data_IF_287443345361
#
_entry.id   IF_287443345361
#
_cell.length_a   1.000
_cell.length_b   1.000
_cell.length_c   1.000
_cell.angle_alpha   90.00
_cell.angle_beta   90.00
_cell.angle_gamma   90.00
#
_symmetry.space_group_name_H-M   'P 1'
#
loop_
_entity.id
_entity.type
_entity.pdbx_description
1 polymer ?
#
# COMPACT_ATOMS: atom_id res chain seq x y z
N UNK A 1 -1.67 60.87 23.94
CA UNK A 1 -2.48 59.87 23.23
C UNK A 1 -1.32 58.76 23.23
N UNK A 2 -1.52 57.71 24.15
CA UNK A 2 -1.31 56.61 24.31
C UNK A 2 -1.87 55.34 24.74
N UNK A 3 -2.49 54.80 23.61
CA UNK A 3 -3.15 53.43 23.90
C UNK A 3 -2.28 52.27 24.65
N UNK A 4 -2.69 52.13 25.98
CA UNK A 4 -2.12 50.93 26.86
C UNK A 4 -2.84 49.28 25.80
N UNK A 5 -1.83 49.24 24.94
CA UNK A 5 -2.00 47.39 24.76
C UNK A 5 -2.27 46.85 26.03
N UNK A 6 -3.04 46.50 26.14
CA UNK A 6 -3.60 45.06 27.40
C UNK A 6 -2.92 43.87 26.35
N UNK A 7 -1.75 43.15 27.16
CA UNK A 7 -1.38 42.11 26.43
C UNK A 7 -3.10 41.02 27.11
N UNK A 8 -3.54 40.42 26.26
CA UNK A 8 -4.48 39.27 26.65
C UNK A 8 -3.33 37.82 26.58
N UNK A 9 -3.02 38.18 27.69
CA UNK A 9 -2.07 36.15 28.16
C UNK A 9 -3.40 35.47 28.56
N UNK A 10 -3.77 34.73 27.55
CA UNK A 10 -4.62 33.75 26.75
C UNK A 10 -4.25 32.52 27.88
N UNK A 11 -4.61 32.29 28.87
CA UNK A 11 -4.47 30.93 30.10
C UNK A 11 -5.09 29.68 29.56
N UNK A 12 -4.22 29.23 29.18
CA UNK A 12 -4.76 27.40 28.80
C UNK A 12 -5.16 26.79 30.14
N UNK A 13 -6.02 26.93 30.69
CA UNK A 13 -5.87 25.79 32.00
C UNK A 13 -5.44 24.37 32.09
N UNK A 14 -4.62 24.09 32.78
CA UNK A 14 -3.62 22.87 33.00
C UNK A 14 -4.75 21.72 32.86
N UNK A 15 -5.65 22.20 33.37
CA UNK A 15 -6.75 20.70 33.29
C UNK A 15 -6.69 19.94 31.81
N UNK A 16 -7.20 21.08 30.47
CA UNK A 16 -7.22 20.38 29.75
C UNK A 16 -6.35 20.20 28.58
N UNK A 17 -5.01 20.56 28.62
CA UNK A 17 -3.41 19.98 28.44
C UNK A 17 -3.49 18.35 28.99
N UNK A 18 -3.66 18.07 30.31
CA UNK A 18 -3.46 17.01 30.82
C UNK A 18 -4.70 15.54 29.93
N UNK A 19 -5.96 16.31 29.68
CA UNK A 19 -6.65 14.99 28.50
C UNK A 19 -6.26 14.83 27.18
N UNK A 20 -6.05 16.17 26.74
CA UNK A 20 -5.65 16.78 25.60
C UNK A 20 -4.16 15.89 25.11
N UNK A 21 -3.11 15.56 26.01
CA UNK A 21 -2.16 15.05 25.29
C UNK A 21 -2.66 13.70 25.19
N UNK A 22 -3.14 12.86 26.35
CA UNK A 22 -3.10 11.07 26.49
C UNK A 22 -4.71 11.01 25.32
N UNK A 23 -5.03 11.82 25.12
CA UNK A 23 -6.04 11.72 23.65
C UNK A 23 -5.76 11.92 22.48
N UNK A 24 -4.51 12.95 21.90
CA UNK A 24 -3.64 13.30 21.17
C UNK A 24 -2.57 11.73 21.05
N UNK A 25 -2.32 11.67 21.50
CA UNK A 25 -1.80 10.05 21.80
C UNK A 25 -2.12 8.69 21.41
N UNK A 26 -3.30 8.52 22.22
CA UNK A 26 -4.12 7.47 22.04
C UNK A 26 -4.57 7.74 20.29
N UNK A 27 -5.35 8.88 19.57
CA UNK A 27 -5.72 9.00 18.35
C UNK A 27 -4.24 8.88 17.46
N UNK A 28 -2.99 9.58 17.48
CA UNK A 28 -1.88 9.24 16.67
C UNK A 28 -1.68 7.42 16.86
N UNK A 29 -1.63 6.64 17.21
CA UNK A 29 -1.37 5.31 17.53
C UNK A 29 -2.74 4.43 16.73
N UNK A 30 -3.84 5.22 17.13
CA UNK A 30 -5.03 3.86 15.79
C UNK A 30 -4.59 4.31 14.77
N UNK A 31 -3.64 5.40 13.99
CA UNK A 31 -3.38 5.64 12.51
C UNK A 31 -2.50 5.26 11.76
N UNK A 32 -1.54 5.40 12.32
CA UNK A 32 -0.08 4.43 12.33
C UNK A 32 0.60 3.56 12.83
N UNK A 33 1.22 2.88 11.64
CA UNK A 33 2.27 2.01 13.11
C UNK A 33 3.35 1.14 12.32
N UNK A 34 4.36 1.13 12.94
CA UNK A 34 5.43 0.65 12.60
C UNK A 34 5.80 -0.45 12.09
N UNK A 35 6.24 -1.18 10.72
CA UNK A 35 6.56 -2.63 10.93
C UNK A 35 7.76 -2.79 10.38
N UNK A 36 8.66 -3.80 11.11
CA UNK A 36 9.93 -4.02 10.18
C UNK A 36 9.72 -5.41 9.03
N UNK A 37 10.89 -4.74 8.21
CA UNK A 37 10.75 -5.72 7.04
C UNK A 37 11.22 -7.45 7.19
N UNK A 38 10.90 -8.43 7.57
CA UNK A 38 12.15 -8.98 7.76
C UNK A 38 11.51 -9.84 6.48
N UNK A 39 12.90 -10.52 5.38
CA UNK A 39 12.77 -10.94 4.10
C UNK A 39 13.65 -10.48 2.97
N UNK A 40 13.59 -11.15 1.99
CA UNK A 40 14.18 -10.21 0.74
C UNK A 40 12.88 -10.20 -0.61
N UNK A 41 11.73 -10.59 -0.33
CA UNK A 41 10.63 -10.91 -1.37
C UNK A 41 10.44 -9.40 -1.83
N UNK A 42 10.50 -8.50 -1.27
CA UNK A 42 10.00 -7.01 -1.62
C UNK A 42 11.80 -6.23 -2.23
N UNK A 43 12.80 -6.90 -2.06
CA UNK A 43 13.90 -6.89 -3.27
C UNK A 43 13.56 -6.27 -4.75
N UNK A 44 13.88 -5.14 -5.22
CA UNK A 44 15.23 -3.93 -4.63
C UNK A 44 14.28 -2.86 -3.50
N UNK A 45 12.82 -3.26 -3.86
CA UNK A 45 12.05 -1.77 -3.49
C UNK A 45 11.99 -1.93 -1.41
N UNK A 46 12.45 -2.79 -0.89
CA UNK A 46 12.31 -3.05 0.50
C UNK A 46 13.46 -4.10 0.77
N UNK A 47 14.23 -3.76 1.88
CA UNK A 47 15.21 -4.97 2.69
C UNK A 47 15.20 -5.47 2.95
N UNK A 48 15.77 -6.48 3.78
CA UNK A 48 15.66 -6.93 5.44
C UNK A 48 16.10 -5.66 6.52
N UNK A 49 15.50 -5.54 7.17
CA UNK A 49 15.78 -4.72 8.62
C UNK A 49 14.93 -3.18 7.58
N UNK A 50 14.26 -2.85 6.96
CA UNK A 50 13.79 -1.54 6.85
C UNK A 50 12.47 -1.37 7.92
N UNK A 51 12.37 -0.39 8.56
CA UNK A 51 11.51 -0.20 9.46
C UNK A 51 10.19 1.15 7.85
N UNK A 52 9.04 0.25 8.01
CA UNK A 52 7.78 1.34 7.45
C UNK A 52 6.67 1.57 8.37
N UNK A 53 6.78 3.09 8.01
CA UNK A 53 5.30 3.45 8.40
C UNK A 53 4.12 3.12 7.76
N UNK A 54 3.72 2.12 8.62
CA UNK A 54 2.42 2.29 7.88
C UNK A 54 1.05 2.27 7.97
N UNK A 55 0.26 3.15 7.37
CA UNK A 55 -0.95 3.90 7.34
C UNK A 55 -2.24 2.59 7.44
N UNK A 56 -2.97 2.53 8.60
CA UNK A 56 -4.31 1.84 9.34
C UNK A 56 -5.09 2.54 8.35
N UNK A 57 -5.83 3.63 8.50
CA UNK A 57 -6.92 4.29 7.87
C UNK A 57 -7.35 5.25 6.44
N UNK A 58 -7.71 5.12 6.37
CA UNK A 58 -8.47 6.46 5.17
C UNK A 58 -8.78 7.59 5.60
N UNK A 59 -9.59 7.53 6.97
CA UNK A 59 -10.28 8.67 7.62
C UNK A 59 -9.59 8.74 9.11
N UNK A 60 -8.34 9.93 8.94
CA UNK A 60 -8.25 10.71 10.36
C UNK A 60 -9.63 11.27 10.33
N UNK A 61 -10.06 11.40 11.41
CA UNK A 61 -11.46 12.40 11.53
C UNK A 61 -10.87 13.91 12.11
N UNK A 62 -9.09 13.68 12.24
CA UNK A 62 -8.22 14.61 12.30
C UNK A 62 -8.03 15.15 10.90
N UNK A 63 -8.03 14.27 9.86
CA UNK A 63 -7.72 15.37 8.55
C UNK A 63 -8.92 16.49 8.39
N UNK A 64 -9.97 15.97 8.77
CA UNK A 64 -11.01 17.13 8.52
C UNK A 64 -10.82 18.66 9.38
N UNK A 65 -10.24 18.22 10.68
CA UNK A 65 -9.84 19.36 11.68
C UNK A 65 -8.62 20.00 10.98
N UNK A 66 -7.50 19.40 10.49
CA UNK A 66 -6.42 19.89 9.65
C UNK A 66 -6.87 20.42 8.51
N UNK A 67 -7.68 20.22 7.35
CA UNK A 67 -8.49 20.94 6.92
C UNK A 67 -9.02 22.29 6.92
N UNK A 68 -10.16 21.75 8.25
CA UNK A 68 -10.60 23.05 9.14
C UNK A 68 -9.57 24.29 9.37
N UNK A 69 -8.45 23.56 10.51
CA UNK A 69 -7.57 24.31 11.04
C UNK A 69 -6.91 24.94 10.23
N UNK A 70 -6.75 24.83 8.84
CA UNK A 70 -5.79 25.15 7.71
C UNK A 70 -6.67 26.57 7.06
N UNK A 71 -7.95 26.32 6.61
CA UNK A 71 -8.23 27.26 5.90
C UNK A 71 -8.49 28.48 7.18
N UNK A 72 -9.22 28.20 8.24
CA UNK A 72 -9.32 28.83 8.92
C UNK A 72 -8.23 29.59 9.59
N UNK A 73 -6.83 28.62 9.53
CA UNK A 73 -5.65 29.41 9.85
C UNK A 73 -4.77 30.31 8.54
N UNK A 74 -5.11 29.42 7.32
CA UNK A 74 -4.94 30.68 5.76
C UNK A 74 -5.72 31.95 5.96
N UNK A 75 -6.81 31.60 6.35
CA UNK A 75 -7.84 32.74 6.57
C UNK A 75 -7.18 34.22 7.17
N UNK A 76 -6.63 34.06 7.99
CA UNK A 76 -5.72 34.79 9.16
C UNK A 76 -4.26 34.86 8.95
N UNK A 77 -3.60 34.58 8.07
CA UNK A 77 -2.06 34.51 7.71
C UNK A 77 -1.93 35.10 6.60
N UNK A 78 -2.77 34.79 5.60
CA UNK A 78 -2.54 34.71 3.61
C UNK A 78 -3.58 36.18 3.36
N UNK A 79 -3.75 37.34 3.80
CA UNK A 79 -3.78 38.74 2.86
C UNK A 79 -2.09 39.59 2.19
N UNK A 80 -1.30 38.74 2.46
CA UNK A 80 -0.04 39.23 1.76
C UNK A 80 0.54 38.07 1.21
N UNK A 81 0.94 38.37 -0.07
CA UNK A 81 1.39 37.21 -0.59
C UNK A 81 0.49 36.31 -1.17
N UNK A 82 0.20 36.73 -2.59
CA UNK A 82 -0.19 35.62 -3.78
C UNK A 82 0.61 34.61 -3.99
N UNK A 83 1.05 33.77 -3.32
CA UNK A 83 1.64 32.39 -3.81
C UNK A 83 1.01 31.61 -3.82
N UNK A 84 0.94 31.21 -5.36
CA UNK A 84 0.05 29.63 -6.14
C UNK A 84 0.65 28.62 -5.10
N UNK A 85 0.14 28.40 -4.13
CA UNK A 85 0.59 27.02 -3.33
C UNK A 85 -0.19 25.78 -4.24
N UNK A 86 0.46 25.68 -4.54
CA UNK A 86 1.23 23.91 -4.50
C UNK A 86 0.18 22.73 -5.28
N UNK A 87 0.25 22.46 -6.28
CA UNK A 87 -0.41 21.67 -7.23
C UNK A 87 0.21 20.31 -6.80
N UNK A 88 1.79 20.07 -5.58
CA UNK A 88 2.18 19.21 -5.23
C UNK A 88 1.53 18.11 -5.09
N UNK A 89 0.35 18.49 -3.75
CA UNK A 89 -0.04 17.23 -3.09
C UNK A 89 -1.70 16.40 -3.92
N UNK A 90 -1.35 16.91 -5.25
CA UNK A 90 -2.42 16.70 -5.76
C UNK A 90 -2.89 15.15 -6.54
N UNK A 91 -3.85 13.82 -6.14
CA UNK A 91 -3.16 12.46 -6.62
C UNK A 91 -3.46 12.28 -7.71
N UNK A 92 -2.50 12.10 -8.76
CA UNK A 92 -2.69 11.89 -10.06
C UNK A 92 -4.52 11.36 -10.51
N UNK A 93 -4.72 12.12 -11.76
CA UNK A 93 -6.03 12.16 -12.31
C UNK A 93 -6.92 10.40 -11.86
N UNK A 94 -5.56 9.60 -12.80
CA UNK A 94 -5.67 8.06 -12.72
C UNK A 94 -5.91 7.26 -11.49
N UNK A 95 -5.40 7.70 -10.61
CA UNK A 95 -5.53 6.95 -9.40
C UNK A 95 -6.99 7.80 -8.76
N UNK A 96 -7.47 8.56 -8.76
CA UNK A 96 -8.49 9.41 -8.55
C UNK A 96 -9.85 8.53 -9.31
N UNK A 97 -9.55 7.94 -10.15
CA UNK A 97 -10.81 7.60 -11.23
C UNK A 97 -10.70 6.03 -10.52
N UNK A 98 -9.63 5.03 -10.57
CA UNK A 98 -9.77 3.84 -9.95
C UNK A 98 -9.49 4.15 -8.82
N UNK A 99 -10.16 5.07 -7.66
CA UNK A 99 -10.63 4.90 -6.27
C UNK A 99 -11.99 5.09 -6.77
N UNK A 100 -12.11 5.58 -7.83
CA UNK A 100 -13.73 5.91 -7.41
C UNK A 100 -14.37 4.30 -8.46
N UNK A 101 -13.60 4.37 -8.86
CA UNK A 101 -14.40 2.77 -10.12
C UNK A 101 -14.42 1.20 -9.02
N UNK A 102 -13.45 1.66 -8.06
CA UNK A 102 -12.80 0.44 -6.99
C UNK A 102 -13.93 0.28 -5.95
N UNK A 103 -14.33 1.77 -5.53
CA UNK A 103 -15.05 1.88 -4.81
C UNK A 103 -16.41 1.95 -5.11
N UNK A 104 -16.99 1.96 -6.60
CA UNK A 104 -18.43 1.97 -6.88
C UNK A 104 -18.75 0.65 -7.00
N UNK A 105 -17.41 -0.43 -7.78
CA UNK A 105 -17.54 -1.89 -7.95
C UNK A 105 -17.74 -2.86 -6.15
N UNK A 106 -17.16 -1.97 -5.24
CA UNK A 106 -17.14 -3.04 -4.25
C UNK A 106 -18.27 -2.68 -3.22
N UNK A 107 -19.31 -0.98 -3.19
CA UNK A 107 -20.55 -0.89 -3.65
C UNK A 107 -21.87 -1.67 -4.09
N UNK A 108 -21.47 -2.32 -5.10
CA UNK A 108 -21.97 -3.00 -6.06
C UNK A 108 -22.41 -4.53 -5.90
N UNK A 109 -20.72 -4.94 -5.36
CA UNK A 109 -20.94 -6.90 -5.42
C UNK A 109 -20.38 -6.81 -3.56
N UNK A 110 -19.66 -5.66 -2.86
CA UNK A 110 -19.84 -6.33 -1.27
C UNK A 110 -21.41 -5.72 -0.69
N UNK A 111 -21.39 -6.92 -0.06
CA UNK A 111 -23.14 -6.45 0.93
C UNK A 111 -22.59 -6.54 2.29
N UNK A 112 -21.69 -5.06 2.28
CA UNK A 112 -20.80 -4.16 3.25
C UNK A 112 -22.24 -3.47 4.17
N UNK A 113 -22.95 -4.63 5.11
CA UNK A 113 -23.60 -3.87 6.28
C UNK A 113 -22.59 -2.14 7.18
N UNK A 114 -23.91 -1.16 7.33
CA UNK A 114 -22.55 -0.34 7.83
C UNK A 114 -21.96 -0.94 9.42
N UNK A 115 -20.77 -1.54 9.22
CA UNK A 115 -20.03 -1.56 10.60
C UNK A 115 -19.46 -0.47 11.08
N UNK A 116 -19.71 -0.61 12.34
CA UNK A 116 -18.70 0.91 12.86
C UNK A 116 -17.31 0.16 12.98
N UNK A 117 -16.97 -0.34 12.08
CA UNK A 117 -15.03 -0.97 12.17
C UNK A 117 -14.94 -0.38 11.63
N UNK A 118 -13.40 0.64 11.48
CA UNK A 118 -12.67 1.46 11.10
C UNK A 118 -12.30 0.45 10.06
N UNK A 119 -12.87 1.05 8.84
CA UNK A 119 -12.40 0.02 7.57
C UNK A 119 -10.55 0.12 7.03
N UNK A 120 -10.18 -0.74 6.42
CA UNK A 120 -8.77 -0.55 5.96
C UNK A 120 -8.84 0.17 5.36
N UNK A 121 -7.49 1.01 5.12
CA UNK A 121 -7.38 1.91 3.81
C UNK A 121 -7.41 1.48 2.51
N UNK A 122 -7.81 1.99 1.83
CA UNK A 122 -8.01 1.55 0.25
C UNK A 122 -6.61 1.95 -0.39
N UNK A 123 -6.41 0.11 -0.44
CA UNK A 123 -5.87 0.31 -1.89
C UNK A 123 -5.70 -0.27 -2.98
N UNK A 124 -4.68 0.85 -3.53
CA UNK A 124 -4.75 0.62 -5.36
C UNK A 124 -3.85 -0.01 -5.35
N UNK A 125 -4.01 -0.33 -7.27
CA UNK A 125 -2.59 -0.64 -7.54
C UNK A 125 -1.35 -0.16 -7.68
N UNK A 126 -0.45 -0.64 -7.67
CA UNK A 126 0.50 -0.37 -7.19
C UNK A 126 1.42 0.05 -5.66
N UNK A 127 0.22 0.19 -4.85
CA UNK A 127 0.48 0.73 -3.34
C UNK A 127 1.37 -0.98 -2.54
N UNK A 128 2.10 -0.53 -1.43
CA UNK A 128 2.73 -1.64 -0.63
C UNK A 128 1.93 -1.98 0.13
N UNK A 129 1.02 -3.40 0.19
CA UNK A 129 -0.18 -3.42 1.34
C UNK A 129 1.07 -4.76 2.13
N UNK A 130 0.71 -4.36 3.80
CA UNK A 130 0.67 -5.25 5.32
C UNK A 130 -0.43 -5.91 5.41
N UNK A 131 -0.51 -6.96 5.47
CA UNK A 131 -1.39 -7.99 5.56
C UNK A 131 -1.27 -9.04 6.80
N UNK A 132 -2.18 -9.84 7.17
CA UNK A 132 -1.96 -11.07 8.14
C UNK A 132 -1.73 -12.17 7.17
N UNK A 133 -1.14 -12.79 7.26
CA UNK A 133 -1.03 -14.54 6.43
C UNK A 133 -2.18 -14.79 6.84
N UNK A 134 -3.10 -15.30 5.33
CA UNK A 134 -4.11 -16.10 5.40
C UNK A 134 -3.49 -17.35 6.00
N UNK A 135 -2.37 -18.14 6.03
CA UNK A 135 -2.46 -19.48 6.53
C UNK A 135 -2.48 -19.70 8.40
N UNK A 136 -1.72 -17.80 8.49
CA UNK A 136 -2.55 -17.94 10.28
C UNK A 136 -3.75 -18.31 10.53
N UNK A 137 -4.64 -18.77 10.38
CA UNK A 137 -5.63 -19.48 10.63
C UNK A 137 -5.26 -20.93 11.16
N UNK A 138 -4.38 -21.54 10.57
CA UNK A 138 -4.41 -22.81 10.67
C UNK A 138 -2.99 -23.22 11.16
N UNK A 139 -2.08 -22.24 11.37
CA UNK A 139 -1.10 -22.57 12.48
C UNK A 139 -0.87 -21.86 13.23
N UNK A 140 -1.27 -22.03 14.91
CA UNK A 140 -1.42 -21.27 15.86
C UNK A 140 -0.12 -20.31 16.61
N UNK A 141 1.39 -20.36 15.85
CA UNK A 141 2.39 -19.69 15.82
C UNK A 141 2.02 -18.25 15.43
N UNK A 142 2.54 -17.61 15.95
CA UNK A 142 3.14 -16.35 15.76
C UNK A 142 2.29 -15.40 14.79
N UNK A 143 1.50 -13.80 14.57
CA UNK A 143 1.10 -13.11 13.91
C UNK A 143 2.00 -12.85 13.11
N UNK A 144 2.26 -13.36 12.01
CA UNK A 144 3.14 -13.24 10.76
C UNK A 144 2.27 -12.14 9.57
N UNK A 145 3.24 -11.08 9.77
CA UNK A 145 2.87 -10.22 8.85
C UNK A 145 3.42 -10.44 7.53
N UNK A 146 2.71 -9.98 6.19
CA UNK A 146 3.10 -9.83 5.17
C UNK A 146 3.32 -8.50 4.06
N UNK A 147 4.21 -8.14 3.93
CA UNK A 147 4.53 -7.05 2.96
C UNK A 147 4.56 -7.55 1.17
N UNK A 148 3.44 -7.27 0.65
CA UNK A 148 3.38 -7.30 -1.06
C UNK A 148 3.17 -6.05 -1.28
N UNK A 149 3.20 -6.20 -2.92
CA UNK A 149 2.77 -4.76 -3.59
C UNK A 149 1.40 -5.98 -4.35
N UNK A 150 0.28 -4.08 -4.08
CA UNK A 150 -1.01 -4.69 -4.89
C UNK A 150 -0.38 -4.85 -6.78
N UNK A 151 -0.72 -5.76 -7.21
CA UNK A 151 -0.82 -5.98 -8.65
C UNK A 151 -2.66 -5.96 -9.29
N UNK A 152 -3.27 -6.39 -8.66
CA UNK A 152 -5.01 -6.46 -9.11
C UNK A 152 -6.36 -6.17 -7.90
N UNK A 153 -6.86 -5.74 -8.69
CA UNK A 153 -8.07 -4.95 -7.04
C UNK A 153 -9.07 -5.53 -7.59
N UNK A 154 -10.19 -6.02 -6.61
CA UNK A 154 -11.41 -7.05 -6.85
C UNK A 154 -12.38 -6.09 -8.20
N UNK A 155 -12.37 -7.44 -8.87
CA UNK A 155 -13.32 -6.85 -9.96
C UNK A 155 -12.23 -6.91 -11.37
N UNK A 156 -11.17 -6.57 -10.88
CA UNK A 156 -10.15 -6.90 -12.80
C UNK A 156 -9.73 -8.33 -12.75
N UNK A 157 -9.22 -8.83 -13.94
CA UNK A 157 -8.61 -9.71 -14.51
C UNK A 157 -6.94 -9.69 -14.39
N UNK A 158 -6.15 -10.30 -13.75
CA UNK A 158 -4.89 -10.53 -13.64
C UNK A 158 -4.53 -11.28 -14.63
N UNK A 159 -3.22 -10.87 -15.47
CA UNK A 159 -2.67 -12.32 -16.23
C UNK A 159 -1.26 -12.05 -15.63
N UNK A 160 -1.34 -13.97 -15.22
CA UNK A 160 0.12 -14.38 -14.64
C UNK A 160 1.00 -15.23 -16.02
N UNK A 161 2.09 -14.97 -15.77
CA UNK A 161 3.25 -16.08 -16.44
C UNK A 161 3.45 -17.11 -15.92
N UNK A 162 3.24 -18.24 -16.70
CA UNK A 162 3.85 -19.65 -16.68
C UNK A 162 4.10 -20.27 -17.15
N UNK A 163 4.88 -21.28 -16.78
CA UNK A 163 6.22 -22.18 -17.37
C UNK A 163 4.87 -22.77 -18.17
N UNK A 164 5.68 -24.07 -19.51
CA UNK A 164 5.19 -25.06 -20.04
C UNK A 164 5.00 -26.46 -19.35
N UNK A 165 6.68 -26.20 -18.97
CA UNK A 165 6.62 -27.54 -17.80
C UNK A 165 5.36 -27.25 -16.59
N UNK A 166 4.85 -26.67 -16.12
CA UNK A 166 4.13 -26.77 -15.41
C UNK A 166 2.40 -26.65 -15.41
N UNK A 167 1.39 -27.55 -14.57
CA UNK A 167 0.12 -27.28 -14.63
C UNK A 167 -0.53 -26.47 -14.56
N UNK A 168 -1.30 -25.64 -15.31
CA UNK A 168 -1.87 -24.70 -15.13
C UNK A 168 -3.20 -24.98 -13.86
N UNK A 169 -2.49 -23.85 -12.85
CA UNK A 169 -2.73 -23.61 -11.38
C UNK A 169 -2.37 -24.12 -10.13
N UNK A 170 -1.07 -24.52 -11.08
CA UNK A 170 -0.16 -24.85 -9.70
C UNK A 170 0.88 -24.22 -9.42
N UNK A 171 0.64 -23.05 -9.07
CA UNK A 171 1.54 -21.58 -9.04
C UNK A 171 2.55 -21.91 -8.05
N UNK A 172 4.19 -22.39 -8.32
CA UNK A 172 4.77 -22.37 -7.23
C UNK A 172 6.40 -22.37 -8.11
N UNK A 173 6.35 -20.69 -8.11
CA UNK A 173 7.88 -20.80 -8.45
C UNK A 173 8.98 -20.63 -7.59
N UNK A 174 9.34 -22.15 -7.50
CA UNK A 174 9.84 -22.89 -6.55
C UNK A 174 11.42 -22.80 -7.74
N UNK A 175 12.38 -22.14 -7.92
CA UNK A 175 13.42 -21.96 -8.59
C UNK A 175 13.87 -23.04 -7.90
N UNK A 176 14.22 -24.23 -8.06
CA UNK A 176 15.28 -24.93 -7.07
C UNK A 176 16.61 -24.64 -7.05
N UNK A 177 17.78 -24.70 -5.89
CA UNK A 177 18.90 -23.94 -5.89
C UNK A 177 19.57 -24.61 -6.57
N UNK A 178 19.78 -25.69 -7.13
CA UNK A 178 20.50 -26.11 -8.75
C UNK A 178 20.17 -25.20 -10.12
N UNK A 179 19.56 -24.83 -9.87
CA UNK A 179 19.10 -24.03 -11.42
C UNK A 179 19.79 -22.44 -11.13
N UNK A 180 19.75 -21.91 -9.82
CA UNK A 180 20.92 -20.88 -9.85
C UNK A 180 22.14 -21.08 -10.12
N UNK A 181 22.65 -22.59 -9.67
CA UNK A 181 24.42 -22.83 -10.10
C UNK A 181 24.39 -23.07 -11.38
N UNK A 182 23.46 -23.57 -11.76
CA UNK A 182 23.66 -23.68 -13.83
C UNK A 182 24.12 -22.40 -14.78
N UNK A 183 23.26 -21.55 -14.49
CA UNK A 183 23.33 -20.07 -14.95
C UNK A 183 24.28 -19.25 -14.78
N UNK A 184 25.17 -19.22 -13.57
CA UNK A 184 26.51 -19.05 -13.51
C UNK A 184 28.16 -19.48 -14.19
N UNK A 185 27.77 -20.91 -14.94
CA UNK A 185 28.75 -21.60 -15.24
C UNK A 185 28.76 -21.34 -16.94
N UNK A 186 27.64 -20.90 -17.71
CA UNK A 186 27.40 -21.34 -19.25
C UNK A 186 26.62 -20.30 -20.03
N UNK A 187 27.36 -19.09 -20.80
CA UNK A 187 27.34 -18.66 -21.36
C UNK A 187 26.82 -18.76 -22.66
N UNK A 188 25.52 -20.07 -22.97
CA UNK A 188 25.12 -20.31 -23.98
C UNK A 188 23.31 -19.80 -24.09
N UNK A 189 23.17 -19.35 -25.11
CA UNK A 189 21.87 -18.97 -25.45
C UNK A 189 20.62 -19.98 -25.23
N UNK A 190 20.29 -20.06 -24.24
CA UNK A 190 19.03 -20.97 -23.97
C UNK A 190 18.30 -20.32 -24.72
N UNK A 191 17.44 -21.22 -25.14
CA UNK A 191 16.08 -21.13 -26.24
C UNK A 191 14.85 -20.54 -25.28
N UNK A 192 14.61 -18.95 -25.72
CA UNK A 192 13.26 -18.66 -25.62
C UNK A 192 12.21 -19.66 -24.91
N UNK A 193 12.39 -20.17 -23.94
CA UNK A 193 11.24 -20.46 -23.21
C UNK A 193 9.71 -19.97 -23.55
N UNK A 194 8.99 -20.75 -24.05
CA UNK A 194 7.61 -19.95 -24.40
C UNK A 194 6.84 -19.66 -23.37
N UNK A 195 6.64 -18.93 -22.82
CA UNK A 195 5.95 -18.34 -21.42
C UNK A 195 4.47 -18.14 -22.03
N UNK A 196 3.82 -18.92 -21.51
CA UNK A 196 2.30 -18.76 -21.83
C UNK A 196 1.85 -18.11 -20.37
N UNK A 197 0.58 -17.18 -20.91
CA UNK A 197 0.23 -16.48 -19.79
C UNK A 197 -1.70 -17.16 -19.56
N UNK A 198 -1.69 -17.27 -18.09
CA UNK A 198 -2.98 -17.45 -17.51
C UNK A 198 -4.18 -16.32 -16.98
N UNK A 199 -4.89 -16.78 -16.92
CA UNK A 199 -6.03 -14.95 -16.50
C UNK A 199 -6.80 -15.46 -15.05
N UNK A 200 -6.92 -14.84 -14.54
CA UNK A 200 -7.66 -14.73 -13.31
C UNK A 200 -8.11 -13.75 -13.10
N UNK A 201 -9.55 -13.57 -12.57
CA UNK A 201 -10.21 -12.20 -11.96
C UNK A 201 -10.28 -12.49 -10.74
N UNK A 202 -10.14 -11.32 -10.08
CA UNK A 202 -10.13 -10.96 -8.39
C UNK A 202 -11.18 -11.15 -7.76
N UNK A 203 -11.40 -11.96 -6.86
CA UNK A 203 -12.84 -11.54 -6.32
C UNK A 203 -13.42 -10.22 -5.55
N UNK A 204 -14.23 -10.41 -5.61
CA UNK A 204 -15.30 -8.79 -4.56
C UNK A 204 -14.54 -8.57 -3.42
N UNK A 205 -14.26 -7.39 -2.97
CA UNK A 205 -13.10 -7.22 -1.84
C UNK A 205 -11.99 -7.90 -1.59
N UNK A 206 -11.69 -8.23 -2.87
CA UNK A 206 -9.64 -8.96 -2.56
C UNK A 206 -8.73 -8.25 -2.99
N UNK A 207 -8.00 -9.10 -3.16
CA UNK A 207 -7.09 -7.90 -4.02
C UNK A 207 -5.54 -9.19 -4.34
N UNK A 208 -5.24 -8.82 -5.64
CA UNK A 208 -3.80 -9.72 -5.87
C UNK A 208 -2.26 -9.00 -5.72
N UNK A 209 -1.87 -9.88 -4.71
CA UNK A 209 -0.76 -9.15 -4.51
C UNK A 209 0.72 -9.97 -4.84
N UNK A 210 1.92 -9.63 -4.80
CA UNK A 210 2.86 -9.90 -5.55
C UNK A 210 4.28 -9.48 -4.78
N UNK A 211 5.07 -9.79 -4.70
CA UNK A 211 6.53 -9.61 -4.59
C UNK A 211 7.25 -9.05 -5.54
N UNK A 212 7.91 -8.18 -5.13
CA UNK A 212 9.47 -7.24 -6.27
C UNK A 212 9.87 -7.82 -6.84
N UNK A 213 10.58 -8.92 -6.06
CA UNK A 213 11.56 -10.27 -5.84
C UNK A 213 10.93 -11.16 -6.49
N UNK A 214 10.15 -11.33 -7.42
CA UNK A 214 9.94 -12.84 -8.36
C UNK A 214 10.01 -13.86 -7.69
N UNK A 215 11.64 -14.20 -8.01
CA UNK A 215 12.33 -15.44 -7.46
C UNK A 215 12.24 -15.86 -5.84
N UNK A 216 11.77 -14.99 -5.19
CA UNK A 216 11.87 -15.24 -3.51
C UNK A 216 11.00 -14.75 -3.15
N UNK A 217 9.41 -14.72 -3.81
CA UNK A 217 7.96 -14.37 -2.87
C UNK A 217 7.36 -15.51 -3.17
N UNK A 218 6.63 -15.61 -1.49
CA UNK A 218 5.52 -16.18 -1.13
C UNK A 218 4.38 -15.22 -1.51
N UNK A 219 3.37 -15.51 -2.69
CA UNK A 219 2.43 -14.79 -2.64
C UNK A 219 1.24 -14.73 -3.42
N UNK A 220 0.43 -14.32 -4.23
CA UNK A 220 -0.97 -14.54 -4.45
C UNK A 220 -0.58 -15.33 -5.68
N UNK A 221 0.57 -15.44 -6.27
CA UNK A 221 0.76 -17.05 -7.02
C UNK A 221 0.53 -18.27 -6.39
N UNK A 222 1.03 -18.25 -5.20
CA UNK A 222 0.76 -19.59 -4.09
C UNK A 222 0.07 -19.47 -3.24
N UNK A 223 -0.60 -18.70 -3.17
CA UNK A 223 -2.25 -18.68 -2.22
C UNK A 223 -3.13 -17.89 -3.02
N UNK A 224 -3.19 -17.27 -4.09
CA UNK A 224 -4.12 -16.70 -4.32
C UNK A 224 -4.91 -15.49 -4.20
N UNK A 225 -5.69 -14.56 -4.21
CA UNK A 225 -6.20 -13.48 -4.09
C UNK A 225 -6.68 -13.20 -2.58
N UNK A 226 -6.02 -12.19 -2.03
CA UNK A 226 -6.30 -12.00 -0.33
C UNK A 226 -7.41 -11.41 -0.32
N UNK A 227 -8.08 -11.37 1.54
CA UNK A 227 -9.29 -10.62 1.76
C UNK A 227 -8.81 -9.56 1.99
N UNK A 228 -9.58 -8.40 1.79
CA UNK A 228 -9.15 -6.69 1.83
C UNK A 228 -9.19 -7.09 3.91
N UNK A 229 -9.90 -8.03 4.28
CA UNK A 229 -10.09 -8.00 5.82
C UNK A 229 -8.94 -8.57 7.10
N UNK A 230 -7.70 -9.03 5.59
CA UNK A 230 -6.37 -9.43 6.79
C UNK A 230 -5.40 -8.15 6.51
N UNK A 231 -6.25 -7.05 5.61
CA UNK A 231 -5.13 -5.66 5.66
C UNK A 231 -5.01 -5.02 7.03
N UNK A 232 -3.67 -5.03 7.27
CA UNK A 232 -3.31 -3.99 8.42
C UNK A 232 -3.66 -2.77 8.19
N UNK A 233 -2.89 -1.93 6.99
CA UNK A 233 -2.86 -1.05 6.86
C UNK A 233 -1.73 -0.85 4.91
N UNK A 234 -1.73 0.46 4.54
CA UNK A 234 -0.72 0.56 3.34
C UNK A 234 0.60 1.00 3.33
N UNK A 235 2.24 0.27 3.53
CA UNK A 235 3.24 1.15 3.69
C UNK A 235 3.70 2.46 3.08
N UNK A 236 3.73 3.51 3.27
CA UNK A 236 3.72 4.93 3.04
C UNK A 236 5.50 5.08 2.77
N UNK A 237 6.15 4.88 3.94
CA UNK A 237 7.67 5.45 4.24
C UNK A 237 8.39 4.39 4.44
N UNK A 238 9.58 4.39 3.97
CA UNK A 238 10.43 3.68 5.08
C UNK A 238 11.53 4.68 5.79
N UNK A 239 11.11 4.39 6.85
CA UNK A 239 11.79 5.97 8.22
C UNK A 239 13.10 5.03 8.60
N UNK A 240 13.50 4.09 8.82
CA UNK A 240 14.86 3.34 8.85
C UNK A 240 15.13 2.53 8.61
N UNK A 241 16.61 2.25 7.62
CA UNK A 241 17.54 3.46 8.28
C UNK A 241 17.44 4.89 7.83
N UNK A 242 18.36 5.81 8.38
CA UNK A 242 18.20 7.35 8.11
C UNK A 242 18.52 6.94 6.53
N UNK A 243 19.94 6.46 6.04
CA UNK A 243 20.18 6.39 4.77
C UNK A 243 19.52 6.02 3.51
N UNK A 244 17.92 5.48 4.09
CA UNK A 244 17.22 4.90 3.17
C UNK A 244 15.50 5.67 3.32
N UNK A 245 15.44 6.70 4.27
CA UNK A 245 14.34 7.03 4.19
C UNK A 245 13.59 7.88 2.99
N UNK A 246 12.89 7.04 2.18
CA UNK A 246 12.14 7.14 1.19
C UNK A 246 10.56 7.00 1.55
N UNK A 247 9.70 8.06 0.94
CA UNK A 247 8.85 7.79 0.03
C UNK A 247 8.21 6.57 -0.62
N UNK A 248 7.37 5.93 -0.31
CA UNK A 248 7.06 4.50 -0.66
C UNK A 248 5.99 5.57 -2.01
N UNK A 249 6.81 5.84 -3.21
CA UNK A 249 5.73 6.01 -4.12
C UNK A 249 5.22 4.92 -5.15
N UNK A 250 3.74 4.89 -4.88
CA UNK A 250 3.13 3.92 -5.56
C UNK A 250 3.14 4.15 -7.33
N UNK A 251 4.44 3.02 -7.60
CA UNK A 251 4.74 3.06 -8.97
C UNK A 251 3.92 3.55 -10.12
N UNK A 252 4.10 4.35 -10.85
CA UNK A 252 3.46 4.45 -12.29
C UNK A 252 3.61 3.32 -13.20
N UNK A 253 3.95 2.20 -13.42
CA UNK A 253 4.00 1.18 -14.01
C UNK A 253 2.72 0.09 -13.93
N UNK A 254 2.10 1.11 -13.84
CA UNK A 254 0.27 -0.14 -14.40
C UNK A 254 -0.42 0.79 -15.60
N UNK A 255 0.39 1.59 -16.50
CA UNK A 255 -0.08 2.09 -17.94
C UNK A 255 0.85 2.05 -18.99
N UNK A 256 2.58 2.16 -18.35
CA UNK A 256 3.41 2.46 -19.52
C UNK A 256 3.80 1.27 -19.71
N UNK A 257 3.17 0.20 -20.54
CA UNK A 257 4.25 -0.79 -20.98
C UNK A 257 3.09 -1.55 -22.14
N UNK A 258 2.58 -0.46 -23.05
CA UNK A 258 2.24 -1.51 -24.51
C UNK A 258 3.62 -1.63 -25.19
N UNK A 259 4.80 -1.38 -25.00
CA UNK A 259 5.54 -1.53 -25.79
C UNK A 259 7.05 -2.07 -25.02
N UNK A 260 7.61 -3.24 -25.52
CA UNK A 260 8.87 -3.80 -25.02
C UNK A 260 8.57 -4.94 -23.88
N UNK A 261 8.39 -6.19 -23.82
CA UNK A 261 8.93 -7.16 -23.96
C UNK A 261 8.54 -7.71 -22.47
N UNK A 262 8.04 -6.85 -21.24
CA UNK A 262 7.77 -6.83 -19.63
C UNK A 262 6.96 -7.49 -19.62
N UNK A 263 6.84 -9.05 -19.08
CA UNK A 263 6.34 -10.14 -18.71
C UNK A 263 5.82 -9.95 -17.15
N UNK A 264 5.65 -9.04 -17.05
CA UNK A 264 4.38 -8.51 -15.08
C UNK A 264 3.23 -8.57 -15.71
N UNK A 265 2.92 -9.48 -14.84
CA UNK A 265 1.22 -9.05 -14.41
C UNK A 265 0.68 -8.14 -14.61
N UNK A 266 0.06 -7.96 -15.67
CA UNK A 266 -1.20 -6.74 -15.80
C UNK A 266 -2.64 -7.20 -15.46
N UNK A 267 -3.17 -6.26 -14.34
CA UNK A 267 -4.52 -6.04 -13.89
C UNK A 267 -5.28 -5.28 -14.93
N UNK A 268 -6.41 -5.71 -15.45
CA UNK A 268 -7.12 -4.57 -16.05
C UNK A 268 -9.12 -4.71 -16.07
N UNK A 269 -9.66 -3.67 -15.76
CA UNK A 269 -11.07 -4.19 -15.75
C UNK A 269 -11.81 -4.50 -17.06
N UNK A 270 -12.44 -6.01 -16.61
CA UNK A 270 -12.71 -6.65 -18.34
C UNK A 270 -14.43 -5.66 -18.69
#
# INVERSE_FOLDING_TARGET
MFARFRQAVTYIPIRSTIVAVPLAFYVHDSFYSFVRVNGSSMEPTLRHGDLLLVRKSDNPWWSQLTKFVKYNFKKYVLEKEGEDLDEEDSEPPERIVERRTLKDYERLHCATSPSLQIKPPLALSGDIVVYKDPQYFFHMNERKLCVKRVVGLGGQVVMVPFSRDEKPGKLSYRMDDEMKKRRTSNGTSSSFQSMRVATTCVAPYSMWVEGDNRFNSYDSQHHGSISKHLVVGLAEYVVWPPTRFQKLSSSKQSHRSLVEGDTQPYAYWP
#
